data_IF_356854471262
#
_entry.id   IF_356854471262
#
_cell.length_a   1.000
_cell.length_b   1.000
_cell.length_c   1.000
_cell.angle_alpha   90.00
_cell.angle_beta   90.00
_cell.angle_gamma   90.00
#
_symmetry.space_group_name_H-M   'P 1'
#
loop_
_entity.id
_entity.type
_entity.pdbx_description
1 polymer ?
#
# COMPACT_ATOMS: atom_id res chain seq x y z
N UNK A 1 -1.27 22.95 3.46
CA UNK A 1 -0.86 20.93 3.84
C UNK A 1 0.34 20.42 2.94
N UNK A 2 1.61 20.22 3.79
CA UNK A 2 2.31 19.82 3.53
C UNK A 2 2.55 18.93 2.04
N UNK A 3 2.59 18.80 1.07
CA UNK A 3 2.46 18.46 -0.41
C UNK A 3 3.31 16.72 -0.17
N UNK A 4 2.98 16.16 -0.04
CA UNK A 4 3.55 15.05 0.11
C UNK A 4 4.71 14.14 -1.13
N UNK A 5 6.01 13.94 -0.77
CA UNK A 5 6.73 13.71 -1.95
C UNK A 5 6.27 12.79 -2.37
N UNK A 6 6.19 12.64 -3.47
CA UNK A 6 5.52 11.02 -4.62
C UNK A 6 6.19 10.10 -4.69
N UNK A 7 5.48 9.22 -4.74
CA UNK A 7 6.01 7.77 -4.54
C UNK A 7 7.25 7.60 -6.03
N UNK A 8 8.38 6.42 -6.20
CA UNK A 8 8.90 6.69 -6.97
C UNK A 8 8.92 5.09 -7.66
N UNK A 9 9.06 4.96 -9.05
CA UNK A 9 9.20 3.29 -9.66
C UNK A 9 10.06 2.07 -8.37
N UNK A 10 9.48 1.18 -8.15
CA UNK A 10 9.97 0.76 -7.44
C UNK A 10 9.65 0.60 -6.06
N UNK A 11 8.92 1.52 -5.48
CA UNK A 11 8.15 2.03 -4.32
C UNK A 11 7.34 0.78 -3.83
N UNK A 12 7.40 0.09 -2.40
CA UNK A 12 6.71 -1.02 -2.19
C UNK A 12 5.74 -0.21 -1.28
N UNK A 13 4.25 -1.10 -1.65
CA UNK A 13 2.67 -0.91 -1.50
C UNK A 13 2.02 -2.07 -0.27
N UNK A 14 1.95 -1.60 0.94
CA UNK A 14 1.13 -3.06 1.58
C UNK A 14 -0.25 -2.56 1.01
N UNK A 15 -0.85 -3.49 0.57
CA UNK A 15 -2.32 -3.92 0.97
C UNK A 15 -2.76 -5.24 1.61
N UNK A 16 -3.70 -4.52 2.30
CA UNK A 16 -4.48 -4.93 4.01
C UNK A 16 -5.61 -6.05 3.43
N UNK A 17 -5.71 -6.22 2.29
CA UNK A 17 -7.15 -6.83 1.46
C UNK A 17 -8.21 -6.40 1.79
N UNK A 18 -9.06 -7.28 1.38
CA UNK A 18 -10.84 -7.27 1.68
C UNK A 18 -11.59 -8.37 1.51
N UNK A 19 -12.75 -8.03 1.61
CA UNK A 19 -13.55 -9.77 1.63
C UNK A 19 -13.22 -10.45 0.14
N UNK A 20 -12.82 -9.58 -0.99
CA UNK A 20 -12.88 -10.19 -2.45
C UNK A 20 -11.35 -10.51 -2.39
N UNK A 21 -10.42 -10.36 -1.78
CA UNK A 21 -9.00 -9.75 -2.14
C UNK A 21 -7.56 -10.36 -1.17
N UNK A 22 -7.17 -11.09 -1.00
CA UNK A 22 -5.55 -11.42 0.49
C UNK A 22 -5.00 -10.16 0.91
N UNK A 23 -4.50 -9.84 1.52
CA UNK A 23 -3.66 -8.82 1.71
C UNK A 23 -2.42 -9.26 0.81
N UNK A 24 -1.37 -8.26 0.56
CA UNK A 24 -0.28 -8.50 -0.42
C UNK A 24 0.70 -7.44 -0.53
N UNK A 25 1.63 -7.42 -0.87
CA UNK A 25 2.87 -6.33 -1.69
C UNK A 25 2.07 -6.37 -2.96
N UNK A 26 2.37 -4.84 -3.41
CA UNK A 26 2.75 -4.10 -4.49
C UNK A 26 3.32 -3.47 -4.42
N UNK A 27 4.26 -3.06 -6.02
CA UNK A 27 5.20 -2.62 -6.40
C UNK A 27 5.02 -1.58 -7.32
N UNK A 28 5.14 -0.68 -7.11
CA UNK A 28 4.94 1.07 -8.13
C UNK A 28 5.88 0.84 -9.45
N UNK A 29 4.84 0.54 -10.33
CA UNK A 29 5.57 0.57 -11.92
C UNK A 29 5.96 1.37 -12.75
N UNK A 30 4.95 2.74 -12.33
CA UNK A 30 4.29 3.62 -13.14
C UNK A 30 3.86 4.71 -12.59
N UNK A 31 4.69 5.99 -12.46
CA UNK A 31 4.23 7.10 -12.02
C UNK A 31 3.24 8.10 -12.84
N UNK A 32 1.83 8.71 -12.43
CA UNK A 32 1.43 9.87 -13.07
C UNK A 32 1.24 11.25 -12.47
N UNK A 33 2.11 12.00 -12.75
CA UNK A 33 2.02 13.02 -12.66
C UNK A 33 0.20 13.43 -12.70
N UNK A 34 0.20 14.85 -11.51
CA UNK A 34 -1.11 15.45 -11.49
C UNK A 34 -1.36 15.95 -13.63
N UNK A 35 -2.60 15.82 -13.39
CA UNK A 35 -3.03 16.68 -14.80
C UNK A 35 -4.10 17.52 -15.02
N UNK A 36 -5.37 18.10 -16.24
CA UNK A 36 -6.05 18.69 -15.77
C UNK A 36 -7.08 17.95 -15.43
N UNK A 37 -7.22 16.56 -15.13
CA UNK A 37 -8.25 15.64 -15.01
C UNK A 37 -8.20 15.19 -13.32
N UNK A 38 -6.93 14.89 -12.70
CA UNK A 38 -6.48 14.59 -11.39
C UNK A 38 -5.09 15.31 -11.18
N UNK A 39 -6.16 15.81 -9.91
CA UNK A 39 -5.38 16.94 -8.93
C UNK A 39 -4.14 16.13 -8.13
N UNK A 40 -4.12 15.21 -8.49
CA UNK A 40 -2.95 14.14 -7.44
C UNK A 40 -2.10 13.14 -8.10
N UNK A 41 -0.86 12.77 -7.80
CA UNK A 41 -0.20 11.96 -8.41
C UNK A 41 -0.97 10.58 -8.49
N UNK A 42 -1.10 9.66 -9.78
CA UNK A 42 -1.34 7.97 -9.48
C UNK A 42 -0.45 7.46 -9.73
N UNK A 43 -0.44 6.18 -9.23
CA UNK A 43 0.56 4.72 -9.74
C UNK A 43 -0.12 3.44 -10.38
N UNK A 44 0.54 2.77 -11.28
CA UNK A 44 0.49 1.73 -11.66
C UNK A 44 1.00 0.87 -10.67
N UNK A 45 0.32 -0.43 -10.31
CA UNK A 45 1.01 -0.69 -8.88
C UNK A 45 0.75 -2.26 -9.95
N UNK A 46 2.25 -3.20 -9.66
CA UNK A 46 1.71 -4.67 -10.12
C UNK A 46 1.89 -5.60 -8.98
N UNK A 47 1.14 -6.29 -8.28
CA UNK A 47 0.96 -7.80 -7.66
C UNK A 47 2.50 -8.07 -7.46
N UNK A 48 2.95 -8.53 -6.47
CA UNK A 48 4.10 -9.37 -6.06
C UNK A 48 4.14 -10.59 -6.45
N UNK A 49 4.83 -11.13 -7.05
CA UNK A 49 4.95 -12.62 -7.40
C UNK A 49 5.01 -13.62 -6.32
N UNK A 50 4.86 -13.62 -5.15
CA UNK A 50 4.59 -13.75 -3.78
C UNK A 50 2.81 -14.05 -3.31
N UNK A 51 2.46 -13.06 -3.80
CA UNK A 51 1.11 -12.95 -4.01
C UNK A 51 -0.13 -13.80 -4.68
N UNK A 52 0.44 -14.69 -5.48
CA UNK A 52 0.29 -15.08 -7.04
C UNK A 52 -1.29 -16.54 -6.66
N UNK A 53 -0.80 -16.66 -5.61
CA UNK A 53 -1.25 -18.14 -5.14
C UNK A 53 -2.93 -17.76 -4.38
N UNK A 54 -3.39 -16.46 -4.59
CA UNK A 54 -4.45 -16.26 -3.96
C UNK A 54 -5.34 -15.93 -5.13
N UNK A 55 -6.11 -16.88 -5.38
CA UNK A 55 -7.40 -16.29 -6.19
C UNK A 55 -8.17 -15.13 -6.60
N UNK A 56 -8.43 -15.27 -8.25
CA UNK A 56 -8.87 -14.64 -8.56
C UNK A 56 -8.09 -13.27 -9.42
N UNK A 57 -6.92 -13.30 -8.45
CA UNK A 57 -5.64 -12.02 -9.44
C UNK A 57 -5.09 -12.19 -10.39
N UNK A 58 -5.74 -12.06 -12.06
CA UNK A 58 -5.07 -13.00 -12.99
C UNK A 58 -3.32 -11.84 -13.24
N UNK A 59 -2.36 -12.61 -13.16
CA UNK A 59 -0.97 -12.63 -13.05
C UNK A 59 -0.73 -10.64 -13.76
N UNK A 60 -1.73 -10.14 -14.81
CA UNK A 60 -1.87 -8.96 -15.16
C UNK A 60 -2.77 -7.65 -14.97
N UNK A 61 -3.39 -7.86 -13.91
CA UNK A 61 -3.87 -6.62 -13.09
C UNK A 61 -2.80 -5.89 -12.22
N UNK A 62 -2.66 -4.53 -13.39
CA UNK A 62 -2.00 -3.63 -12.87
C UNK A 62 -3.02 -2.67 -12.04
N UNK A 63 -3.02 -2.33 -11.15
CA UNK A 63 -3.98 -1.64 -9.98
C UNK A 63 -3.52 -0.32 -10.12
N UNK A 64 -4.37 0.36 -10.73
CA UNK A 64 -4.13 2.24 -10.61
C UNK A 64 -4.64 2.60 -9.19
N UNK A 65 -3.92 3.23 -8.12
CA UNK A 65 -3.88 3.83 -7.25
C UNK A 65 -3.48 5.53 -7.00
N UNK A 66 -4.57 6.10 -7.03
CA UNK A 66 -4.69 7.94 -6.66
C UNK A 66 -3.87 8.14 -5.30
N UNK A 67 -2.54 8.64 -5.23
CA UNK A 67 -2.13 9.04 -4.40
C UNK A 67 -2.73 9.42 -3.19
N UNK A 68 -3.88 10.28 -2.46
CA UNK A 68 -4.82 10.03 -1.45
C UNK A 68 -5.14 8.55 -0.94
N UNK A 69 -5.42 7.49 -1.85
CA UNK A 69 -5.73 6.26 -0.97
C UNK A 69 -4.27 5.37 -0.64
N UNK A 70 -3.32 6.05 -0.62
CA UNK A 70 -2.31 5.70 -0.45
C UNK A 70 -1.54 6.36 0.78
N UNK A 71 -1.84 5.11 2.16
CA UNK A 71 -1.07 5.72 3.21
C UNK A 71 0.09 6.03 4.03
N UNK A 72 0.41 7.18 4.34
CA UNK A 72 2.11 6.74 5.15
C UNK A 72 1.38 6.57 6.82
N UNK A 73 0.70 6.99 6.83
CA UNK A 73 0.08 5.98 8.10
C UNK A 73 -0.80 4.63 8.36
N UNK A 74 -0.22 3.48 8.42
CA UNK A 74 -0.99 2.45 8.72
C UNK A 74 -1.92 2.22 10.00
N UNK A 75 -3.13 2.39 10.36
CA UNK A 75 -4.14 2.31 11.36
C UNK A 75 -4.68 1.16 11.73
N UNK A 76 -4.22 0.27 11.54
CA UNK A 76 -4.41 -1.26 11.42
C UNK A 76 -5.98 -1.35 10.89
N UNK A 77 -6.36 -0.64 10.13
CA UNK A 77 -7.96 -0.65 9.76
C UNK A 77 -8.40 -0.63 8.31
N UNK A 78 -9.49 -0.70 7.98
CA UNK A 78 -9.65 -0.60 6.32
C UNK A 78 -9.52 0.94 5.44
N UNK A 79 -9.96 1.60 6.66
CA UNK A 79 -9.53 3.58 6.29
C UNK A 79 -7.96 3.49 5.60
N UNK A 80 -7.50 2.42 6.16
CA UNK A 80 -5.47 2.45 5.43
C UNK A 80 -5.22 1.31 4.84
N UNK A 81 -6.01 1.41 3.68
CA UNK A 81 -6.01 -0.36 2.89
C UNK A 81 -5.01 -0.03 2.07
N UNK A 82 -4.37 1.16 1.39
CA UNK A 82 -3.07 0.67 1.22
C UNK A 82 -2.01 1.30 1.58
N UNK A 83 -0.97 1.06 1.87
CA UNK A 83 0.00 1.51 2.99
C UNK A 83 1.38 1.82 2.46
N UNK A 84 2.20 2.77 2.44
CA UNK A 84 3.48 2.53 2.26
C UNK A 84 4.13 1.57 3.14
N UNK A 85 5.65 0.78 2.97
CA UNK A 85 6.27 0.00 3.38
C UNK A 85 6.34 0.20 4.87
N UNK A 86 7.34 1.66 4.83
CA UNK A 86 7.15 2.07 5.78
C UNK A 86 6.42 2.16 6.62
N UNK A 87 5.22 2.47 6.60
CA UNK A 87 4.23 3.21 7.45
C UNK A 87 3.34 1.66 8.33
N UNK A 88 3.86 0.23 6.82
CA UNK A 88 3.53 -1.00 7.49
C UNK A 88 4.56 -1.40 8.23
N UNK A 89 5.97 -1.53 8.27
CA UNK A 89 6.79 -1.71 9.34
C UNK A 89 6.60 -1.01 10.60
N UNK A 90 6.66 0.45 10.85
CA UNK A 90 6.02 1.07 11.67
C UNK A 90 4.70 0.22 12.56
N UNK A 91 3.66 0.07 11.71
CA UNK A 91 2.68 -0.41 12.62
C UNK A 91 2.72 -1.91 12.78
N UNK A 92 3.66 -2.48 12.03
CA UNK A 92 4.14 -4.06 13.40
C UNK A 92 5.00 -3.78 14.40
N UNK A 93 6.05 -2.95 14.11
CA UNK A 93 6.89 -3.20 15.03
C UNK A 93 6.23 -2.49 16.36
N UNK A 94 5.45 -1.50 16.41
CA UNK A 94 4.60 -0.90 17.16
C UNK A 94 3.80 -2.15 17.84
N UNK A 95 3.01 -3.32 16.90
CA UNK A 95 2.31 -3.85 18.01
C UNK A 95 2.97 -5.29 18.52
N UNK A 96 4.28 -5.85 17.80
CA UNK A 96 5.12 -6.07 18.65
C UNK A 96 6.10 -5.76 20.11
N UNK A 97 5.85 -4.84 19.67
CA UNK A 97 6.65 -3.70 21.16
C UNK A 97 5.98 -3.84 22.23
N UNK A 98 4.15 -3.65 21.68
CA UNK A 98 2.91 -3.63 22.95
C UNK A 98 3.11 -5.57 23.51
N UNK A 99 3.22 -6.16 22.50
CA UNK A 99 2.88 -7.49 22.99
C UNK A 99 4.18 -8.12 24.10
N UNK A 100 5.08 -7.35 23.45
CA UNK A 100 6.80 -7.37 24.82
C UNK A 100 6.48 -6.97 25.72
N UNK A 101 5.91 -5.60 26.08
CA UNK A 101 5.88 -4.97 27.10
C UNK A 101 4.51 -5.98 28.09
N UNK A 102 3.37 -6.39 27.31
CA UNK A 102 2.55 -7.23 28.13
C UNK A 102 3.17 -8.27 28.73
N UNK A 103 4.00 -9.39 28.57
CA UNK A 103 4.55 -10.33 28.91
C UNK A 103 5.87 -9.82 30.06
N UNK A 104 5.92 -8.68 31.00
CA UNK A 104 7.12 -8.00 31.64
C UNK A 104 5.78 -7.87 33.09
#
# INVERSE_FOLDING_TARGET
MTASVPLEPGARIYYRGDIANPDGWLTVIRVHPPDRWVATNSYDCAFDAEARDCGDFQREEILRLPDHQVHRVDRGNGATRFVTEAAHRAFHEAQLAALLKVRR
#
